data_IF_955861543543
#
_entry.id   IF_955861543543
#
_cell.length_a   1.000
_cell.length_b   1.000
_cell.length_c   1.000
_cell.angle_alpha   90.00
_cell.angle_beta   90.00
_cell.angle_gamma   90.00
#
_symmetry.space_group_name_H-M   'P 1'
#
loop_
_entity.id
_entity.type
_entity.pdbx_description
1 polymer ?
#
# COMPACT_ATOMS: atom_id res chain seq x y z
N UNK A 1 -14.26 14.41 -10.39
CA UNK A 1 -15.22 14.75 -9.46
C UNK A 1 -16.04 13.93 -9.45
N UNK A 2 -16.52 13.18 -8.14
CA UNK A 2 -17.57 11.96 -8.08
C UNK A 2 -18.78 12.45 -8.66
N UNK A 3 -19.62 11.06 -8.80
CA UNK A 3 -20.94 11.53 -9.21
C UNK A 3 -22.07 10.83 -9.06
N UNK A 4 -23.39 10.71 -9.09
CA UNK A 4 -24.20 9.55 -8.43
C UNK A 4 -23.67 8.26 -9.68
N UNK A 5 -23.95 7.37 -8.89
CA UNK A 5 -23.65 5.79 -9.43
C UNK A 5 -22.02 5.95 -9.57
N UNK A 6 -21.07 6.53 -8.91
CA UNK A 6 -20.09 5.84 -8.75
C UNK A 6 -19.46 5.73 -7.58
N UNK A 7 -18.75 4.44 -7.34
CA UNK A 7 -18.33 3.73 -5.78
C UNK A 7 -17.48 4.28 -4.91
N UNK A 8 -17.67 4.29 -4.26
CA UNK A 8 -16.27 4.82 -3.08
C UNK A 8 -16.25 3.21 -2.21
N UNK A 9 -15.06 3.15 -1.35
CA UNK A 9 -15.12 2.67 -0.24
C UNK A 9 -14.38 2.70 0.25
N UNK A 10 -14.68 2.88 2.07
CA UNK A 10 -14.22 3.16 3.36
C UNK A 10 -13.65 1.81 3.76
N UNK A 11 -12.65 2.11 4.31
CA UNK A 11 -11.65 1.11 5.02
C UNK A 11 -12.47 0.21 6.24
N UNK A 12 -12.12 -0.66 5.97
CA UNK A 12 -12.70 -1.87 7.58
C UNK A 12 -11.44 -2.13 8.28
N UNK A 13 -11.26 -1.81 9.64
CA UNK A 13 -10.02 -2.52 9.89
C UNK A 13 -10.27 -3.60 10.87
N UNK A 14 -9.11 -4.31 10.18
CA UNK A 14 -8.96 -5.94 10.56
C UNK A 14 -7.84 -6.20 11.90
N UNK A 15 -7.83 -7.58 12.51
CA UNK A 15 -6.86 -7.20 13.27
C UNK A 15 -5.69 -7.69 12.96
N UNK A 16 -5.50 -7.91 11.64
CA UNK A 16 -4.08 -8.36 10.63
C UNK A 16 -3.84 -6.88 10.06
N UNK A 17 -2.62 -7.29 8.90
CA UNK A 17 -2.33 -6.46 8.00
C UNK A 17 -3.10 -6.35 6.53
N UNK A 18 -4.19 -7.09 6.82
CA UNK A 18 -4.94 -6.80 5.38
C UNK A 18 -6.12 -5.73 5.90
N UNK A 19 -5.95 -4.76 4.28
CA UNK A 19 -6.95 -4.03 4.63
C UNK A 19 -8.41 -4.47 3.38
N UNK A 20 -9.64 -4.74 4.30
CA UNK A 20 -10.56 -4.84 3.59
C UNK A 20 -11.41 -3.23 2.93
N UNK A 21 -11.56 -3.45 1.86
CA UNK A 21 -12.48 -2.36 1.25
C UNK A 21 -13.88 -2.65 1.34
N UNK A 22 -14.90 -1.65 1.80
CA UNK A 22 -16.27 -2.33 1.38
C UNK A 22 -17.18 -1.24 0.50
N UNK A 23 -16.92 -1.93 -0.73
CA UNK A 23 -17.87 -0.64 -1.38
C UNK A 23 -18.92 0.32 -1.24
N UNK A 24 -19.27 1.27 -1.66
CA UNK A 24 -20.38 1.80 -1.25
C UNK A 24 -20.51 2.21 -2.21
N UNK A 25 -22.07 2.66 -3.22
CA UNK A 25 -22.67 3.64 -4.36
C UNK A 25 -23.34 4.89 -3.67
N UNK A 26 -22.60 5.79 -4.71
CA UNK A 26 -23.00 7.44 -4.26
C UNK A 26 -24.60 7.22 -5.07
N UNK A 27 -25.54 7.37 -3.96
CA UNK A 27 -26.84 7.30 -4.46
C UNK A 27 -26.97 8.93 -4.68
N UNK A 28 -26.65 9.84 -4.08
CA UNK A 28 -26.62 11.23 -4.31
C UNK A 28 -25.44 12.55 -3.89
N UNK A 29 -25.43 13.37 -4.41
CA UNK A 29 -24.59 14.71 -4.04
C UNK A 29 -25.37 15.78 -4.04
N UNK A 30 -24.91 15.79 -2.20
CA UNK A 30 -26.13 17.08 -1.45
C UNK A 30 -25.54 18.26 -0.94
N UNK A 31 -25.18 19.32 -1.05
CA UNK A 31 -24.43 20.02 -0.67
C UNK A 31 -23.16 20.19 -0.55
N UNK A 32 -22.21 19.24 -1.74
CA UNK A 32 -20.96 18.65 -1.86
C UNK A 32 -20.36 17.61 -0.61
N UNK A 33 -21.17 17.12 -0.39
CA UNK A 33 -21.70 15.56 0.76
C UNK A 33 -21.80 14.87 0.12
N UNK A 34 -21.30 13.72 0.12
CA UNK A 34 -21.40 12.56 -0.33
C UNK A 34 -22.64 11.27 -0.02
N UNK A 35 -23.89 11.10 -0.37
CA UNK A 35 -24.41 10.50 0.29
C UNK A 35 -24.83 9.02 -0.15
N UNK A 36 -25.23 8.17 0.80
CA UNK A 36 -24.89 6.63 0.42
C UNK A 36 -25.85 6.54 1.50
N UNK A 37 -26.81 5.24 0.63
CA UNK A 37 -28.33 4.05 1.20
C UNK A 37 -27.82 2.94 1.79
N UNK A 38 -27.27 2.39 2.39
CA UNK A 38 -27.16 0.99 2.27
C UNK A 38 -28.32 0.19 3.26
N UNK A 39 -28.21 -0.97 3.50
CA UNK A 39 -29.02 -2.02 4.99
C UNK A 39 -27.86 -2.38 5.30
N UNK A 40 -26.85 -1.93 5.03
CA UNK A 40 -25.27 -2.55 5.65
C UNK A 40 -24.97 -2.33 7.01
N UNK A 41 -25.02 -2.60 8.43
CA UNK A 41 -24.36 -1.96 9.67
C UNK A 41 -22.95 -1.65 9.19
N UNK A 42 -22.56 -0.54 9.60
CA UNK A 42 -21.37 -0.35 10.32
C UNK A 42 -20.80 -0.33 11.71
N UNK A 43 -20.48 -1.20 12.70
CA UNK A 43 -20.22 -1.54 13.61
C UNK A 43 -18.98 -1.23 14.31
N UNK A 44 -17.85 -1.12 13.56
CA UNK A 44 -16.78 -0.50 13.38
C UNK A 44 -16.26 1.01 12.90
N UNK A 45 -17.32 1.52 12.23
CA UNK A 45 -17.21 2.92 12.38
C UNK A 45 -16.36 3.71 13.24
N UNK A 46 -15.49 4.92 13.43
CA UNK A 46 -14.83 5.21 14.56
C UNK A 46 -15.70 6.42 14.78
N UNK A 47 -15.90 6.36 16.33
CA UNK A 47 -17.00 7.47 16.82
C UNK A 47 -16.52 9.01 17.06
N UNK A 48 -15.11 9.18 16.45
CA UNK A 48 -14.87 10.47 16.12
C UNK A 48 -15.29 11.25 15.04
N UNK A 49 -15.93 10.26 14.19
CA UNK A 49 -17.10 10.54 13.06
C UNK A 49 -15.78 10.66 11.56
N UNK A 50 -14.22 10.36 11.98
CA UNK A 50 -13.40 10.19 10.21
C UNK A 50 -13.27 9.08 9.80
N UNK A 51 -13.10 8.86 8.93
CA UNK A 51 -12.87 7.73 7.90
C UNK A 51 -11.93 7.90 6.77
N UNK A 52 -11.25 6.60 6.11
CA UNK A 52 -10.42 7.30 5.08
C UNK A 52 -11.32 6.64 4.42
N UNK A 53 -11.19 7.25 2.86
CA UNK A 53 -12.53 7.06 1.56
C UNK A 53 -11.79 6.83 0.34
N UNK A 54 -11.78 5.58 -0.42
CA UNK A 54 -10.96 5.19 -1.31
C UNK A 54 -12.16 5.48 -2.60
N UNK A 55 -11.67 6.34 -3.58
CA UNK A 55 -12.31 6.11 -5.23
C UNK A 55 -11.86 6.23 -6.20
N UNK A 56 -12.01 5.91 -7.64
CA UNK A 56 -11.49 5.97 -8.67
C UNK A 56 -11.60 7.39 -9.51
N UNK A 57 -10.39 8.03 -9.83
CA UNK A 57 -10.57 9.29 -10.71
C UNK A 57 -9.58 9.30 -11.82
N UNK A 58 -10.25 9.58 -13.30
CA UNK A 58 -9.75 9.34 -14.10
C UNK A 58 -8.39 8.33 -14.38
N UNK A 59 -8.87 7.39 -14.10
CA UNK A 59 -7.62 6.23 -13.97
C UNK A 59 -7.11 6.07 -12.62
N UNK A 60 -6.93 6.87 -12.09
CA UNK A 60 -6.22 7.32 -10.02
C UNK A 60 -6.86 6.52 -9.38
N UNK A 61 -6.65 5.73 -8.62
CA UNK A 61 -7.06 4.76 -7.46
C UNK A 61 -6.67 6.11 -6.56
N UNK A 62 -7.78 6.62 -5.88
CA UNK A 62 -6.83 7.72 -4.63
C UNK A 62 -7.81 7.45 -3.52
N UNK A 63 -6.79 7.42 -2.51
CA UNK A 63 -7.51 7.98 -1.07
C UNK A 63 -7.99 9.41 -0.28
N UNK A 64 -8.71 9.58 0.45
CA UNK A 64 -8.83 10.93 0.83
C UNK A 64 -9.52 10.73 2.40
N UNK A 65 -9.33 11.71 3.60
CA UNK A 65 -9.52 11.56 4.64
C UNK A 65 -11.28 12.09 4.53
N UNK A 66 -11.77 12.04 5.01
CA UNK A 66 -13.44 12.25 5.04
C UNK A 66 -14.27 12.11 6.56
N UNK A 67 -15.13 12.59 6.67
CA UNK A 67 -16.27 13.11 8.09
C UNK A 67 -16.93 12.33 7.41
N UNK A 68 -17.70 11.35 8.31
CA UNK A 68 -19.07 10.73 7.97
C UNK A 68 -19.78 11.27 9.16
N UNK A 69 -21.12 11.39 8.73
CA UNK A 69 -22.33 11.21 9.73
C UNK A 69 -23.48 9.99 9.34
N UNK A 70 -24.16 9.73 10.49
CA UNK A 70 -24.79 8.68 10.22
C UNK A 70 -26.40 8.99 10.18
N UNK A 71 -27.05 9.15 10.02
CA UNK A 71 -28.37 9.67 10.13
C UNK A 71 -29.41 8.37 10.00
N UNK A 72 -29.57 7.80 10.78
CA UNK A 72 -30.69 6.70 10.99
C UNK A 72 -31.85 6.79 10.72
N UNK A 73 -33.19 6.70 10.12
CA UNK A 73 -34.18 7.09 9.07
C UNK A 73 -35.41 6.12 10.09
N UNK A 74 -35.04 6.24 11.34
CA UNK A 74 -36.65 5.30 12.40
C UNK A 74 -37.89 5.28 11.44
N UNK A 75 -38.12 4.33 11.22
CA UNK A 75 -39.53 3.52 10.38
C UNK A 75 -40.69 4.34 9.93
N UNK A 76 -40.88 4.74 8.86
CA UNK A 76 -42.25 5.01 8.26
C UNK A 76 -42.96 3.79 8.31
N UNK A 77 -43.53 3.55 9.30
CA UNK A 77 -44.63 2.28 9.07
C UNK A 77 -45.05 1.24 8.08
N UNK A 78 -44.22 1.60 6.70
CA UNK A 78 -44.77 0.83 5.56
C UNK A 78 -43.29 0.93 4.95
N UNK A 79 -42.49 0.67 5.26
CA UNK A 79 -41.25 0.27 4.59
C UNK A 79 -40.31 -0.26 5.58
N UNK A 80 -39.77 -0.75 3.95
CA UNK A 80 -38.80 -2.20 5.05
C UNK A 80 -37.26 -2.36 5.91
N UNK A 81 -37.62 -2.81 6.78
CA UNK A 81 -36.34 -2.29 7.88
C UNK A 81 -35.31 -1.76 7.64
N UNK A 82 -34.64 -0.95 8.18
CA UNK A 82 -33.25 -0.49 8.23
C UNK A 82 -32.36 -0.13 7.19
N UNK A 83 -32.79 0.94 6.58
CA UNK A 83 -31.61 1.54 5.57
C UNK A 83 -31.13 3.03 6.52
N UNK A 84 -29.99 2.68 6.41
CA UNK A 84 -28.86 3.41 6.77
C UNK A 84 -28.32 4.33 6.05
N UNK A 85 -28.67 6.01 6.29
CA UNK A 85 -27.57 7.04 5.15
C UNK A 85 -26.62 7.13 6.12
N UNK A 86 -25.72 7.17 5.04
CA UNK A 86 -24.37 8.05 5.11
C UNK A 86 -23.99 9.28 4.63
N UNK A 87 -24.23 10.31 5.04
CA UNK A 87 -23.15 11.56 4.48
C UNK A 87 -21.93 11.63 4.98
N UNK A 88 -21.39 11.82 3.89
CA UNK A 88 -19.85 12.03 3.80
C UNK A 88 -19.28 13.13 3.16
N UNK A 89 -18.47 13.60 3.87
CA UNK A 89 -17.33 15.25 3.82
C UNK A 89 -16.31 14.91 3.80
N UNK A 90 -15.78 14.95 1.91
CA UNK A 90 -13.99 14.64 1.78
C UNK A 90 -13.00 15.88 2.56
N UNK A 91 -12.57 15.57 3.24
CA UNK A 91 -11.30 16.30 3.90
C UNK A 91 -10.04 16.74 3.30
N UNK A 92 -9.43 17.97 2.75
CA UNK A 92 -8.02 17.95 2.05
C UNK A 92 -7.99 17.79 0.99
N UNK A 93 -6.69 17.71 0.45
CA UNK A 93 -6.41 17.02 -0.64
C UNK A 93 -6.32 15.38 -0.96
N UNK A 94 -7.02 14.90 -2.16
CA UNK A 94 -6.59 13.65 -2.38
C UNK A 94 -5.57 13.14 -2.85
N UNK A 95 -4.96 11.87 -2.24
CA UNK A 95 -3.53 11.47 -2.81
C UNK A 95 -3.65 10.29 -3.53
N UNK A 96 -2.69 9.75 -4.17
CA UNK A 96 -2.98 8.23 -4.68
C UNK A 96 -2.72 7.40 -3.91
N UNK A 97 -3.87 6.33 -3.77
CA UNK A 97 -3.84 5.14 -3.12
C UNK A 97 -2.79 4.15 -3.31
N UNK A 98 -2.50 4.28 -4.45
CA UNK A 98 -1.51 2.93 -5.01
C UNK A 98 -0.10 4.04 -4.95
N UNK A 99 0.20 4.80 -4.15
CA UNK A 99 1.49 5.80 -4.07
C UNK A 99 1.86 4.73 -2.97
N UNK A 100 1.54 4.11 -2.46
CA UNK A 100 2.41 3.05 -0.88
C UNK A 100 2.02 1.63 -1.95
N UNK A 101 1.82 0.90 -3.17
CA UNK A 101 2.10 -0.04 -4.01
C UNK A 101 2.76 0.44 -5.19
N UNK A 102 4.04 0.85 -4.61
CA UNK A 102 5.16 0.41 -5.90
C UNK A 102 5.00 -1.47 -5.84
N UNK A 103 4.91 -1.87 -6.34
CA UNK A 103 4.46 -3.67 -7.04
C UNK A 103 5.57 -3.86 -6.92
N UNK A 104 5.69 -4.57 -5.74
CA UNK A 104 6.61 -5.44 -5.31
C UNK A 104 7.03 -6.54 -6.16
N UNK A 105 7.82 -6.83 -6.84
CA UNK A 105 7.75 -8.14 -7.26
C UNK A 105 9.67 -8.77 -6.88
N UNK A 106 8.79 -10.00 -6.71
CA UNK A 106 9.24 -11.42 -6.04
C UNK A 106 10.85 -11.63 -6.76
N UNK A 107 11.91 -11.42 -5.95
CA UNK A 107 13.45 -11.79 -6.74
C UNK A 107 13.66 -13.10 -6.31
N UNK A 108 13.00 -13.73 -5.14
CA UNK A 108 13.35 -14.85 -4.84
C UNK A 108 13.90 -16.35 -5.73
N UNK A 109 13.32 -15.86 -7.27
CA UNK A 109 13.52 -16.71 -8.21
C UNK A 109 14.57 -16.87 -9.28
N UNK A 110 14.98 -15.00 -9.13
CA UNK A 110 16.19 -14.76 -9.70
C UNK A 110 17.68 -14.96 -9.06
N UNK A 111 17.61 -15.52 -7.80
CA UNK A 111 18.87 -15.09 -6.68
C UNK A 111 19.87 -14.01 -6.74
N UNK A 112 19.06 -13.27 -7.04
CA UNK A 112 19.63 -11.40 -6.89
C UNK A 112 20.18 -11.50 -5.68
N UNK A 113 21.24 -10.74 -5.35
CA UNK A 113 21.75 -9.96 -3.93
C UNK A 113 21.60 -8.86 -3.20
N UNK A 114 21.86 -8.33 -2.47
CA UNK A 114 22.08 -6.73 -1.88
C UNK A 114 23.63 -7.28 -0.44
N UNK A 115 24.39 -6.60 -1.07
CA UNK A 115 25.10 -6.08 0.23
C UNK A 115 24.79 -5.34 1.28
N UNK A 116 24.70 -6.18 2.20
CA UNK A 116 23.54 -5.67 3.68
C UNK A 116 24.64 -5.33 4.74
N UNK A 117 24.56 -4.06 5.22
CA UNK A 117 25.57 -3.62 6.48
C UNK A 117 26.94 -4.35 6.76
N UNK A 118 27.41 -4.69 7.91
CA UNK A 118 28.66 -5.44 7.91
C UNK A 118 28.27 -7.26 7.74
N UNK A 119 26.98 -7.80 6.77
CA UNK A 119 27.08 -9.32 6.54
C UNK A 119 27.16 -9.31 5.58
N UNK A 120 27.54 -8.62 4.40
CA UNK A 120 28.19 -8.84 3.01
C UNK A 120 27.10 -9.36 2.06
N UNK A 121 26.62 -10.10 1.24
CA UNK A 121 25.54 -10.46 0.65
C UNK A 121 25.09 -11.52 1.59
N UNK A 122 23.62 -10.78 1.09
CA UNK A 122 22.39 -11.07 2.10
C UNK A 122 21.40 -11.76 0.32
N UNK A 123 20.62 -12.35 0.76
CA UNK A 123 19.67 -12.75 -0.10
C UNK A 123 18.51 -12.17 -0.47
N UNK A 124 17.70 -11.25 -1.72
CA UNK A 124 16.91 -10.32 -1.84
C UNK A 124 15.56 -11.30 -1.87
N UNK A 125 14.65 -10.38 -1.29
CA UNK A 125 13.57 -11.07 -1.78
C UNK A 125 11.85 -10.66 -2.30
N UNK A 126 12.28 -9.37 -2.02
CA UNK A 126 11.33 -8.69 -3.06
C UNK A 126 11.80 -6.90 -3.17
N UNK A 127 11.34 -6.33 -4.34
CA UNK A 127 12.07 -4.95 -4.38
C UNK A 127 10.68 -4.39 -5.24
N UNK A 128 10.61 -3.37 -4.58
CA UNK A 128 9.76 -1.90 -5.31
C UNK A 128 10.41 -0.70 -5.56
N UNK A 129 9.88 0.24 -6.49
CA UNK A 129 10.46 1.10 -7.11
C UNK A 129 11.44 2.31 -5.44
N UNK A 130 10.61 2.07 -4.37
CA UNK A 130 11.24 2.75 -3.42
C UNK A 130 11.78 2.05 -1.95
N UNK A 131 11.64 0.28 -1.93
CA UNK A 131 11.88 -0.42 -1.06
C UNK A 131 12.49 -1.71 -1.34
N UNK A 132 13.04 -2.68 -0.68
CA UNK A 132 12.81 -3.91 -1.10
C UNK A 132 13.25 -4.84 0.49
N UNK A 133 13.20 -5.89 0.48
CA UNK A 133 13.24 -6.75 1.53
C UNK A 133 14.51 -7.85 1.13
N UNK A 134 15.19 -8.30 2.66
CA UNK A 134 16.44 -9.15 2.65
C UNK A 134 16.03 -10.26 3.72
N UNK A 135 16.67 -11.10 3.57
CA UNK A 135 16.90 -12.04 4.79
C UNK A 135 18.20 -12.21 5.30
N UNK A 136 18.80 -11.86 6.33
CA UNK A 136 19.73 -11.43 7.32
C UNK A 136 19.62 -12.62 8.28
N UNK A 137 21.00 -12.72 8.99
CA UNK A 137 21.15 -13.58 10.00
C UNK A 137 21.53 -12.56 11.04
N UNK A 138 22.10 -10.94 11.10
CA UNK A 138 22.13 -9.99 11.79
C UNK A 138 21.36 -9.68 12.35
N UNK A 139 21.37 -9.48 13.13
CA UNK A 139 19.90 -8.10 14.05
C UNK A 139 19.89 -6.72 14.14
N UNK A 140 18.90 -6.29 13.41
CA UNK A 140 18.68 -4.74 12.97
C UNK A 140 17.26 -4.28 13.86
N UNK A 141 17.11 -3.08 14.04
CA UNK A 141 16.55 -2.57 14.57
C UNK A 141 15.38 -1.63 13.71
N UNK A 142 14.20 -1.87 13.89
CA UNK A 142 13.42 -0.54 12.93
C UNK A 142 13.48 1.00 13.37
N UNK A 143 13.85 1.47 12.52
CA UNK A 143 14.49 2.89 12.04
C UNK A 143 15.87 3.24 12.03
N UNK A 144 16.78 1.81 11.83
CA UNK A 144 18.21 1.93 11.85
C UNK A 144 18.30 2.27 10.21
N UNK A 145 19.73 2.95 9.94
CA UNK A 145 20.12 3.33 8.60
C UNK A 145 20.76 2.51 8.26
N UNK A 146 20.78 1.28 7.17
CA UNK A 146 21.82 0.58 6.37
C UNK A 146 22.44 1.22 5.56
N UNK A 147 23.71 1.00 5.17
CA UNK A 147 24.30 1.08 3.84
C UNK A 147 24.10 -0.03 3.00
N UNK A 148 23.94 0.20 1.57
CA UNK A 148 23.32 -0.98 1.07
C UNK A 148 23.53 -0.69 -0.34
N UNK A 149 24.29 -1.40 -1.02
CA UNK A 149 24.60 -1.96 -2.29
C UNK A 149 23.92 -2.74 -3.12
N UNK A 150 23.24 -3.03 -4.07
CA UNK A 150 22.13 -3.47 -5.36
C UNK A 150 23.14 -4.16 -6.43
N UNK A 151 23.66 -5.59 -6.46
CA UNK A 151 24.17 -5.87 -7.90
C UNK A 151 22.97 -6.42 -8.59
N UNK A 152 22.91 -5.81 -9.87
CA UNK A 152 22.41 -6.21 -11.19
C UNK A 152 22.99 -5.90 -12.41
N UNK A 153 23.48 -7.38 -13.09
CA UNK A 153 23.56 -7.26 -14.52
C UNK A 153 25.24 -6.51 -14.70
N UNK A 154 26.38 -7.36 -13.83
CA UNK A 154 27.52 -6.14 -13.61
C UNK A 154 27.69 -4.69 -13.42
N UNK A 155 26.44 -4.15 -12.63
CA UNK A 155 26.57 -2.60 -12.16
C UNK A 155 26.04 -2.98 -10.84
N UNK A 156 26.66 -1.80 -9.96
CA UNK A 156 26.13 -1.51 -8.61
C UNK A 156 25.67 -0.46 -8.31
N UNK A 157 24.41 -0.66 -7.46
CA UNK A 157 23.28 0.47 -6.97
C UNK A 157 23.46 0.31 -5.57
N UNK A 158 24.11 1.78 -5.16
CA UNK A 158 24.65 1.56 -3.76
C UNK A 158 23.53 3.52 -3.20
N UNK A 159 23.11 3.23 -1.94
CA UNK A 159 22.50 4.25 -0.97
C UNK A 159 22.49 3.70 0.50
N UNK A 160 21.34 4.20 0.74
CA UNK A 160 21.12 4.11 2.25
C UNK A 160 19.48 3.67 2.66
N UNK A 161 19.38 2.97 3.11
CA UNK A 161 17.65 2.49 3.55
C UNK A 161 17.47 2.32 5.09
N UNK A 162 16.20 2.59 5.60
CA UNK A 162 15.80 2.74 6.85
C UNK A 162 15.26 1.15 6.56
N UNK A 163 15.14 0.29 8.02
CA UNK A 163 14.29 -0.98 8.39
C UNK A 163 13.06 -0.13 8.84
N UNK A 164 12.28 -0.67 8.28
CA UNK A 164 10.70 -0.06 8.41
C UNK A 164 10.15 -1.70 9.03
N UNK A 165 10.56 -2.64 9.01
CA UNK A 165 9.87 -3.81 9.63
C UNK A 165 10.62 -4.81 10.24
N UNK A 166 10.73 -5.81 10.82
CA UNK A 166 11.07 -7.05 11.05
C UNK A 166 10.54 -7.88 11.42
N UNK A 167 10.37 -9.36 10.60
CA UNK A 167 10.07 -10.39 10.89
C UNK A 167 10.79 -11.64 11.18
N UNK A 168 10.67 -12.39 12.13
CA UNK A 168 12.02 -13.44 12.40
C UNK A 168 10.87 -14.68 11.71
N UNK A 169 11.84 -15.00 10.99
CA UNK A 169 11.01 -16.31 10.21
C UNK A 169 11.83 -17.94 10.73
N UNK A 170 13.07 -17.57 11.16
CA UNK A 170 13.13 -18.74 12.30
C UNK A 170 14.32 -18.16 13.12
N UNK A 171 14.85 -19.50 14.35
CA UNK A 171 16.77 -18.75 15.26
C UNK A 171 17.20 -18.11 14.46
N UNK A 172 17.81 -18.30 12.84
CA UNK A 172 18.82 -17.99 12.66
C UNK A 172 18.65 -16.68 11.25
N UNK A 173 17.33 -16.34 10.82
CA UNK A 173 16.81 -16.00 9.47
C UNK A 173 15.63 -14.67 10.18
N UNK A 174 16.25 -13.90 9.96
CA UNK A 174 15.00 -12.72 10.01
C UNK A 174 14.80 -11.82 8.09
N UNK A 175 13.76 -11.82 8.23
CA UNK A 175 13.75 -10.96 6.79
C UNK A 175 13.33 -9.03 7.34
N UNK A 176 13.87 -8.47 6.75
CA UNK A 176 13.92 -7.20 7.09
C UNK A 176 13.18 -6.61 5.52
N UNK A 177 12.18 -5.60 6.09
CA UNK A 177 11.26 -4.34 4.71
C UNK A 177 12.39 -3.11 4.87
N UNK A 178 13.08 -3.18 3.96
CA UNK A 178 13.82 -1.68 3.87
C UNK A 178 12.91 -0.74 3.36
N UNK A 179 13.02 0.66 3.40
CA UNK A 179 12.26 1.88 2.64
C UNK A 179 14.04 2.74 2.58
N UNK A 180 14.08 3.08 0.93
CA UNK A 180 15.36 3.88 0.63
C UNK A 180 15.14 5.13 1.05
N UNK A 181 16.38 5.54 1.89
CA UNK A 181 16.18 6.92 2.29
C UNK A 181 16.96 8.04 1.87
N UNK A 182 17.92 7.92 0.54
CA UNK A 182 18.56 8.84 0.33
C UNK A 182 17.83 9.67 -0.58
N UNK A 183 18.13 10.53 0.50
CA UNK A 183 18.43 11.94 0.02
C UNK A 183 18.92 12.25 -0.92
N UNK A 184 19.22 13.56 -1.89
CA UNK A 184 19.93 13.48 -3.14
C UNK A 184 20.88 13.83 -2.94
N UNK A 185 22.17 12.78 -2.61
CA UNK A 185 23.30 12.93 -2.61
C UNK A 185 24.10 12.64 -3.48
N UNK A 186 25.40 12.89 -3.76
CA UNK A 186 25.97 12.48 -5.33
C UNK A 186 26.78 11.23 -5.03
N UNK A 187 26.15 10.49 -5.71
CA UNK A 187 26.67 8.80 -5.66
C UNK A 187 25.80 8.17 -5.57
N UNK A 188 24.70 8.37 -4.86
CA UNK A 188 23.45 7.58 -4.47
C UNK A 188 22.59 7.77 -5.77
N UNK A 189 22.26 6.28 -5.95
CA UNK A 189 21.59 5.51 -7.56
C UNK A 189 20.74 4.27 -6.61
N UNK A 190 20.53 4.47 -5.61
CA UNK A 190 20.11 2.88 -5.20
C UNK A 190 18.63 2.82 -5.74
N UNK A 191 17.73 3.85 -5.71
CA UNK A 191 16.15 3.95 -5.90
C UNK A 191 16.39 3.31 -7.71
N UNK A 192 17.49 4.18 -8.17
CA UNK A 192 17.12 3.89 -9.74
C UNK A 192 17.76 2.28 -9.96
N UNK A 193 18.52 1.50 -9.16
CA UNK A 193 18.51 0.11 -9.22
C UNK A 193 17.28 -0.66 -8.82
N UNK A 194 16.70 0.06 -7.77
CA UNK A 194 15.27 -0.92 -7.56
C UNK A 194 14.52 -0.40 -8.60
N UNK A 195 14.29 0.16 -9.19
CA UNK A 195 13.55 0.47 -10.25
C UNK A 195 13.95 -0.33 -11.13
N UNK A 196 15.28 -0.19 -12.23
CA UNK A 196 16.05 -1.13 -13.11
C UNK A 196 15.48 -2.58 -12.54
N UNK A 197 15.73 -3.15 -11.17
CA UNK A 197 15.53 -4.78 -11.03
C UNK A 197 14.00 -4.90 -10.91
N UNK A 198 13.24 -3.97 -10.33
CA UNK A 198 12.01 -4.22 -10.54
C UNK A 198 11.29 -4.29 -11.69
N UNK A 199 11.51 -3.46 -13.00
CA UNK A 199 11.15 -3.76 -13.96
C UNK A 199 11.70 -5.22 -14.83
N UNK A 200 13.22 -5.11 -14.90
CA UNK A 200 13.82 -6.49 -15.32
C UNK A 200 13.56 -7.80 -14.89
N UNK A 201 12.90 -7.76 -13.27
CA UNK A 201 12.18 -8.83 -12.64
C UNK A 201 10.54 -8.90 -13.36
N UNK A 202 9.78 -7.94 -13.86
CA UNK A 202 8.43 -8.16 -14.41
C UNK A 202 8.42 -8.33 -15.58
N UNK A 203 9.80 -8.24 -16.60
CA UNK A 203 9.48 -8.35 -17.61
C UNK A 203 10.08 -9.93 -17.95
N UNK A 204 10.82 -10.72 -16.94
CA UNK A 204 11.07 -12.14 -16.88
C UNK A 204 10.32 -12.72 -16.19
N UNK A 205 8.96 -12.41 -15.45
CA UNK A 205 7.72 -13.23 -14.99
C UNK A 205 7.09 -13.24 -16.24
N UNK A 206 6.66 -11.83 -17.12
CA UNK A 206 6.12 -11.95 -18.26
C UNK A 206 6.19 -12.91 -18.99
N UNK A 207 7.53 -13.24 -19.76
CA UNK A 207 8.38 -14.27 -20.34
C UNK A 207 8.45 -15.39 -20.28
N UNK A 208 8.03 -15.94 -19.00
CA UNK A 208 7.91 -16.96 -18.51
C UNK A 208 6.46 -17.20 -18.49
N UNK A 209 5.19 -16.25 -18.10
CA UNK A 209 3.87 -16.65 -18.56
C UNK A 209 3.59 -17.01 -20.08
N UNK A 210 4.12 -16.07 -20.60
CA UNK A 210 4.01 -15.87 -22.21
C UNK A 210 4.65 -17.47 -22.92
N UNK A 211 5.47 -18.49 -22.39
CA UNK A 211 6.04 -19.44 -23.14
C UNK A 211 5.13 -20.50 -22.39
N UNK A 212 4.54 -20.62 -21.15
CA UNK A 212 3.33 -21.12 -20.47
C UNK A 212 2.32 -21.38 -21.25
N UNK A 213 2.16 -20.69 -22.23
CA UNK A 213 0.65 -20.70 -23.12
C UNK A 213 1.31 -21.31 -24.45
#
# INVERSE_FOLDING_TARGET
>A
MLTQGDLIYIQKPTQGQQRVLIPLDIVALEQGQIIIETSQVFDWLPEDGQVLVYYDRRRDFLKQSAKYEVVIHEEDEDQVDGVMRLSIELLGEPVDAESRQTFRVSTVISGRTAHFAEEGEVSLVDVSASGYAVIASGKHNVGEIIKTTLNHDGRQFTGTACVQSVCELDTKRTRYGMFCVDKRQPGNNLNQGLLTISMAVQREQLRRLSRAS
#
